data_IF_945601792715
#
_entry.id   IF_945601792715
#
_cell.length_a   1.000
_cell.length_b   1.000
_cell.length_c   1.000
_cell.angle_alpha   90.00
_cell.angle_beta   90.00
_cell.angle_gamma   90.00
#
_symmetry.space_group_name_H-M   'P 1'
#
loop_
_entity.id
_entity.type
_entity.pdbx_description
1 polymer ?
#
# COMPACT_ATOMS: atom_id res chain seq x y z
N UNK A 1 17.17 10.03 -3.63
CA UNK A 1 17.30 9.32 -4.23
C UNK A 1 17.65 8.33 -3.84
N UNK A 2 18.26 7.63 -2.29
CA UNK A 2 18.25 6.53 -2.11
C UNK A 2 16.90 5.64 -1.76
N UNK A 3 15.92 6.64 -1.03
CA UNK A 3 14.58 6.27 -0.36
C UNK A 3 13.91 5.96 -2.10
N UNK A 4 14.53 6.83 -3.25
CA UNK A 4 13.14 6.32 -4.36
C UNK A 4 13.44 5.07 -5.19
N UNK A 5 14.86 5.05 -4.91
CA UNK A 5 15.24 3.59 -5.21
C UNK A 5 14.68 2.17 -5.05
N UNK A 6 15.22 2.33 -3.54
CA UNK A 6 14.24 1.66 -2.67
C UNK A 6 12.84 1.56 -3.11
N UNK A 7 12.13 3.02 -3.32
CA UNK A 7 10.43 2.78 -3.29
C UNK A 7 10.25 2.42 -4.78
N UNK A 8 11.42 2.43 -5.95
CA UNK A 8 10.91 2.12 -7.22
C UNK A 8 11.09 0.79 -6.86
N UNK A 9 12.32 0.22 -6.35
CA UNK A 9 11.99 -1.30 -6.48
C UNK A 9 10.70 -2.12 -5.21
N UNK A 10 10.24 -1.42 -4.94
CA UNK A 10 9.19 -1.92 -3.46
C UNK A 10 8.04 -1.87 -4.88
N UNK A 11 8.06 -0.47 -5.59
CA UNK A 11 6.62 -0.43 -6.63
C UNK A 11 6.61 -1.75 -7.68
N UNK A 12 7.70 -2.03 -8.09
CA UNK A 12 7.82 -2.55 -8.88
C UNK A 12 7.46 -4.46 -8.48
N UNK A 13 7.58 -4.80 -7.02
CA UNK A 13 7.37 -6.24 -6.57
C UNK A 13 6.25 -5.94 -6.13
N UNK A 14 5.11 -4.82 -5.73
CA UNK A 14 4.02 -4.98 -5.04
C UNK A 14 2.81 -4.92 -5.76
N UNK A 15 3.08 -4.49 -7.14
CA UNK A 15 2.38 -4.95 -8.33
C UNK A 15 2.63 -6.44 -9.29
N UNK A 16 3.75 -7.08 -9.07
CA UNK A 16 4.19 -8.42 -9.36
C UNK A 16 3.25 -9.21 -8.31
N UNK A 17 2.95 -9.28 -7.05
CA UNK A 17 1.93 -10.28 -6.68
C UNK A 17 0.88 -9.28 -6.98
N UNK A 18 0.94 -10.10 -8.54
CA UNK A 18 -0.76 -9.47 -8.79
C UNK A 18 -1.96 -10.05 -8.20
N UNK A 19 -3.24 -9.29 -8.49
CA UNK A 19 -4.23 -9.35 -7.60
C UNK A 19 -5.04 -10.92 -8.09
N UNK A 20 -4.57 -11.61 -6.44
CA UNK A 20 -6.12 -12.57 -6.08
C UNK A 20 -7.09 -12.11 -5.82
N UNK A 21 -8.33 -12.54 -6.18
CA UNK A 21 -9.61 -12.60 -5.55
C UNK A 21 -9.63 -14.22 -4.48
N UNK A 22 -9.61 -14.10 -3.23
CA UNK A 22 -8.93 -15.72 -2.77
C UNK A 22 -10.69 -15.96 -1.57
N UNK A 23 -11.51 -16.34 -2.49
CA UNK A 23 -13.07 -16.80 -2.01
C UNK A 23 -12.55 -18.38 -0.97
N UNK A 24 -10.85 -19.19 -1.64
CA UNK A 24 -10.41 -20.69 -1.10
C UNK A 24 -9.66 -20.74 -0.45
N UNK A 25 -9.19 -19.54 0.90
CA UNK A 25 -8.60 -19.91 2.01
C UNK A 25 -9.22 -19.08 2.84
N UNK A 26 -9.68 -20.22 3.57
CA UNK A 26 -10.47 -19.82 5.07
C UNK A 26 -9.04 -18.90 5.78
N UNK A 27 -9.61 -17.69 6.39
CA UNK A 27 -8.81 -16.86 7.49
C UNK A 27 -7.98 -16.38 6.85
N UNK A 28 -7.33 -15.66 5.17
CA UNK A 28 -6.65 -14.75 5.32
C UNK A 28 -6.81 -13.00 5.40
N UNK A 29 -7.60 -12.23 6.30
CA UNK A 29 -7.43 -10.97 7.03
C UNK A 29 -6.00 -10.62 6.85
N UNK A 30 -5.61 -9.05 6.81
CA UNK A 30 -4.56 -8.70 7.10
C UNK A 30 -4.22 -8.52 7.85
N UNK A 31 -5.17 -8.34 9.39
CA UNK A 31 -4.70 -8.24 10.66
C UNK A 31 -5.44 -9.31 11.72
N UNK A 32 -4.98 -9.32 12.91
CA UNK A 32 -5.20 -10.27 13.79
C UNK A 32 -7.16 -10.04 14.18
N UNK A 33 -7.87 -11.11 13.57
CA UNK A 33 -9.69 -10.97 13.42
C UNK A 33 -9.85 -11.66 14.92
N UNK A 34 -8.99 -12.47 15.99
CA UNK A 34 -9.29 -13.46 17.03
C UNK A 34 -9.05 -12.19 18.40
N UNK A 35 -8.11 -10.61 17.94
CA UNK A 35 -7.81 -9.97 18.38
C UNK A 35 -9.04 -9.59 18.85
N UNK A 36 -9.52 -8.96 17.49
CA UNK A 36 -10.37 -8.30 16.92
C UNK A 36 -12.27 -8.34 18.12
N UNK A 37 -12.53 -9.91 17.59
CA UNK A 37 -13.07 -10.78 18.51
C UNK A 37 -13.16 -10.50 19.91
N UNK A 38 -12.03 -11.09 20.82
CA UNK A 38 -11.66 -11.38 21.80
C UNK A 38 -11.95 -10.02 22.97
N UNK A 39 -11.75 -8.67 22.08
CA UNK A 39 -11.62 -7.65 22.70
C UNK A 39 -12.89 -7.18 23.29
N UNK A 40 -14.12 -7.60 22.29
CA UNK A 40 -15.53 -6.99 22.41
C UNK A 40 -16.26 -7.64 23.51
N UNK A 41 -16.82 -6.80 24.15
CA UNK A 41 -17.36 -6.54 25.62
C UNK A 41 -18.83 -6.04 25.31
N UNK A 42 -20.01 -6.62 24.74
CA UNK A 42 -21.24 -5.65 24.99
C UNK A 42 -21.85 -4.99 25.93
N UNK A 43 -21.33 -5.55 27.87
CA UNK A 43 -21.91 -5.17 28.89
C UNK A 43 -21.03 -3.38 28.86
N UNK A 44 -19.65 -3.82 28.94
CA UNK A 44 -18.79 -3.01 29.09
C UNK A 44 -19.15 -1.79 28.08
N UNK A 45 -19.10 -2.19 26.87
CA UNK A 45 -19.50 -0.78 25.98
C UNK A 45 -20.85 0.11 26.10
N UNK A 46 -22.03 -0.97 26.40
CA UNK A 46 -22.97 0.10 26.68
C UNK A 46 -23.01 1.48 28.28
N UNK A 47 -22.10 0.35 29.19
CA UNK A 47 -21.70 1.31 30.56
C UNK A 47 -20.10 2.71 29.67
N UNK A 48 -19.68 1.90 28.43
CA UNK A 48 -18.80 3.28 28.02
C UNK A 48 -19.45 4.21 27.18
N UNK A 49 -20.43 3.63 26.64
CA UNK A 49 -21.26 4.22 25.92
C UNK A 49 -22.21 5.28 26.66
N UNK A 50 -22.98 4.77 28.16
CA UNK A 50 -23.59 5.49 28.53
C UNK A 50 -22.75 6.63 29.16
N UNK A 51 -21.48 6.49 29.64
CA UNK A 51 -21.01 7.65 30.52
C UNK A 51 -20.53 8.38 29.24
N UNK A 52 -19.87 8.12 28.09
CA UNK A 52 -19.33 8.98 27.13
C UNK A 52 -20.65 10.26 26.82
N UNK A 53 -21.81 9.72 26.60
CA UNK A 53 -23.04 10.35 26.01
C UNK A 53 -23.33 11.35 27.47
N UNK A 54 -23.97 10.62 28.36
CA UNK A 54 -24.53 11.47 29.32
C UNK A 54 -23.65 11.87 30.74
N UNK A 55 -22.73 11.54 31.10
CA UNK A 55 -21.57 12.05 32.33
C UNK A 55 -20.69 12.45 31.85
N UNK A 56 -19.55 12.26 30.61
CA UNK A 56 -18.80 13.10 30.30
C UNK A 56 -18.75 13.40 28.75
N UNK A 57 -18.93 13.88 28.33
CA UNK A 57 -19.61 14.44 27.01
C UNK A 57 -17.58 15.14 26.24
N UNK A 58 -16.50 15.56 27.76
CA UNK A 58 -15.34 16.02 26.85
C UNK A 58 -14.44 14.23 26.03
N UNK A 59 -14.88 12.94 26.67
CA UNK A 59 -14.73 11.98 26.35
C UNK A 59 -15.17 11.36 24.61
N UNK A 60 -16.34 11.80 24.48
CA UNK A 60 -17.32 11.50 23.37
C UNK A 60 -16.89 12.24 22.27
N UNK A 61 -16.32 13.83 22.72
CA UNK A 61 -15.74 14.89 21.65
C UNK A 61 -14.40 14.49 20.71
N UNK A 62 -13.61 13.33 22.01
CA UNK A 62 -12.16 13.37 20.90
C UNK A 62 -12.96 12.42 20.30
N UNK A 63 -13.69 11.04 20.16
CA UNK A 63 -14.10 10.46 19.55
C UNK A 63 -14.79 10.57 18.38
N UNK A 64 -15.50 11.41 18.38
CA UNK A 64 -15.84 12.47 17.23
C UNK A 64 -15.31 13.12 16.43
N UNK A 65 -14.21 13.87 17.01
CA UNK A 65 -13.35 14.61 16.50
C UNK A 65 -12.58 13.74 15.53
N UNK A 66 -12.49 12.45 15.84
CA UNK A 66 -10.82 11.62 15.24
C UNK A 66 -12.10 10.73 14.33
N UNK A 67 -12.85 10.50 14.58
CA UNK A 67 -14.34 10.15 13.26
C UNK A 67 -14.28 10.99 12.07
N UNK A 68 -14.43 10.58 11.02
CA UNK A 68 -15.08 11.14 9.84
C UNK A 68 -15.84 12.17 9.83
N UNK A 69 -15.53 13.58 9.05
CA UNK A 69 -16.67 14.53 8.64
C UNK A 69 -17.18 14.04 7.48
N UNK A 70 -17.83 15.23 7.32
CA UNK A 70 -18.92 15.12 6.03
C UNK A 70 -17.52 15.30 4.89
N UNK A 71 -17.42 14.82 3.89
CA UNK A 71 -16.37 14.77 2.67
C UNK A 71 -16.62 15.76 2.21
N UNK A 72 -15.63 16.86 2.54
CA UNK A 72 -15.68 17.64 1.08
C UNK A 72 -15.14 17.70 0.00
N UNK A 73 -15.84 18.55 -1.16
CA UNK A 73 -15.50 18.41 -2.23
C UNK A 73 -16.49 17.34 -2.71
N UNK A 74 -17.67 16.64 -2.09
CA UNK A 74 -18.92 15.87 -2.90
C UNK A 74 -19.39 15.76 -4.29
N UNK A 75 -19.65 17.03 -4.28
CA UNK A 75 -20.18 17.62 -6.18
C UNK A 75 -18.50 17.28 -6.89
N UNK A 76 -17.36 17.15 -6.57
CA UNK A 76 -16.32 16.88 -7.35
C UNK A 76 -15.82 15.70 -7.59
N UNK A 77 -16.71 14.39 -6.46
CA UNK A 77 -16.63 13.60 -6.44
C UNK A 77 -16.10 12.99 -5.15
N UNK A 78 -15.65 13.65 -4.23
CA UNK A 78 -14.90 13.32 -3.12
C UNK A 78 -16.60 12.06 -2.34
N UNK A 79 -16.22 10.91 -2.18
CA UNK A 79 -16.42 9.77 -1.65
C UNK A 79 -16.10 9.23 -0.28
N UNK A 80 -15.22 9.43 0.03
CA UNK A 80 -14.18 9.09 0.94
C UNK A 80 -13.45 10.67 2.16
N UNK A 81 -13.47 9.59 3.41
CA UNK A 81 -13.29 10.83 4.60
C UNK A 81 -12.64 9.59 5.63
N UNK A 82 -11.33 9.35 5.72
CA UNK A 82 -10.58 8.50 6.90
C UNK A 82 -10.66 9.05 8.03
N UNK A 83 -10.95 10.17 8.60
CA UNK A 83 -11.36 10.81 9.89
C UNK A 83 -9.37 11.23 9.95
N UNK A 84 -9.48 11.14 11.25
CA UNK A 84 -8.08 10.93 11.95
C UNK A 84 -7.89 9.65 12.37
N UNK A 85 -6.83 8.87 11.76
CA UNK A 85 -6.68 7.37 12.56
C UNK A 85 -5.58 7.47 13.66
N UNK A 86 -4.52 8.47 13.45
CA UNK A 86 -3.41 8.40 14.57
C UNK A 86 -4.27 8.83 16.09
N UNK A 87 -4.98 9.60 15.44
CA UNK A 87 -5.49 10.50 16.52
C UNK A 87 -6.84 9.10 17.74
N UNK A 88 -7.09 8.56 16.69
CA UNK A 88 -8.36 7.76 16.99
C UNK A 88 -7.53 6.48 17.75
N UNK A 89 -6.43 6.19 17.34
CA UNK A 89 -5.76 4.90 18.09
C UNK A 89 -4.70 5.25 19.22
N UNK A 90 -4.63 6.54 19.53
CA UNK A 90 -4.18 7.25 20.46
C UNK A 90 -5.12 7.40 21.40
N UNK A 91 -6.16 7.31 21.76
CA UNK A 91 -7.60 7.61 22.74
C UNK A 91 -7.37 6.55 23.63
N UNK A 92 -6.95 6.80 24.45
CA UNK A 92 -6.52 6.08 26.13
C UNK A 92 -6.48 7.11 26.92
N UNK A 93 -7.95 7.11 27.93
CA UNK A 93 -8.64 7.44 29.23
C UNK A 93 -8.71 6.79 30.12
N UNK A 94 -8.14 6.73 31.51
CA UNK A 94 -9.04 6.26 32.62
C UNK A 94 -9.75 6.88 32.93
N UNK A 95 -11.30 6.27 32.96
CA UNK A 95 -12.37 7.22 34.59
C UNK A 95 -13.36 6.13 34.76
N UNK A 96 -13.42 6.43 36.80
CA UNK A 96 -14.60 5.12 36.97
C UNK A 96 -14.11 3.93 36.87
N UNK A 97 -12.74 3.44 36.81
CA UNK A 97 -12.85 2.00 36.70
C UNK A 97 -12.89 1.56 35.60
N UNK A 98 -12.99 2.46 34.27
CA UNK A 98 -12.99 2.14 33.13
C UNK A 98 -11.77 2.74 32.09
N UNK A 99 -11.15 1.75 31.07
CA UNK A 99 -10.26 2.42 30.36
C UNK A 99 -10.87 2.69 28.96
N UNK A 100 -11.26 3.63 28.58
CA UNK A 100 -11.63 4.18 27.24
C UNK A 100 -10.49 3.67 26.31
N UNK A 101 -10.55 2.96 25.37
CA UNK A 101 -9.18 2.99 24.14
C UNK A 101 -10.12 3.25 22.62
N UNK A 102 -9.16 3.47 21.88
CA UNK A 102 -10.00 3.71 20.63
C UNK A 102 -9.79 2.85 19.72
N UNK A 103 -10.72 2.21 18.73
CA UNK A 103 -10.81 1.46 17.50
C UNK A 103 -11.03 2.49 16.68
N UNK A 104 -10.22 2.05 15.26
CA UNK A 104 -10.32 2.84 14.14
C UNK A 104 -11.44 1.85 13.39
N UNK A 105 -12.22 2.13 12.59
CA UNK A 105 -13.16 1.45 11.60
C UNK A 105 -13.54 2.32 10.40
N UNK A 106 -13.43 1.89 9.26
CA UNK A 106 -14.18 2.00 7.80
C UNK A 106 -15.03 1.13 7.71
N UNK A 107 -16.28 1.95 7.07
CA UNK A 107 -17.86 1.89 6.84
C UNK A 107 -17.82 2.12 5.60
N UNK A 108 -18.48 1.31 4.64
CA UNK A 108 -19.08 1.73 3.57
C UNK A 108 -20.60 1.57 3.42
N UNK A 109 -20.96 3.70 3.10
CA UNK A 109 -22.24 3.41 2.91
C UNK A 109 -22.49 3.16 1.26
N UNK A 110 -23.55 2.44 0.67
CA UNK A 110 -23.71 2.48 -0.53
C UNK A 110 -24.75 3.37 -0.96
N UNK A 111 -24.33 3.85 -2.20
CA UNK A 111 -25.59 4.80 -2.47
C UNK A 111 -27.34 4.24 -3.05
N UNK A 112 -27.27 2.71 -3.19
CA UNK A 112 -28.30 2.44 -3.79
C UNK A 112 -29.21 2.59 -2.40
N UNK A 113 -29.55 2.94 -1.55
CA UNK A 113 -30.35 3.05 -0.58
C UNK A 113 -31.35 4.13 -0.26
N UNK A 114 -32.76 4.22 0.10
CA UNK A 114 -33.17 5.22 0.05
C UNK A 114 -32.79 5.84 1.51
N UNK A 115 -32.83 7.50 1.60
CA UNK A 115 -32.47 7.78 2.81
C UNK A 115 -33.96 9.01 3.24
N UNK A 116 -34.28 8.40 4.12
CA UNK A 116 -35.54 9.15 4.95
C UNK A 116 -34.30 10.49 5.91
N UNK A 117 -34.94 11.39 5.66
CA UNK A 117 -33.80 12.62 6.15
C UNK A 117 -34.99 13.34 6.87
N UNK A 118 -35.08 13.72 7.75
CA UNK A 118 -36.02 14.54 9.03
C UNK A 118 -36.04 15.64 8.52
N UNK A 119 -37.47 16.24 8.02
CA UNK A 119 -37.80 17.05 7.70
C UNK A 119 -36.78 18.50 7.84
N UNK A 120 -35.96 18.69 6.70
CA UNK A 120 -35.19 19.56 6.63
C UNK A 120 -35.87 21.06 6.15
N UNK A 121 -36.95 21.64 6.91
CA UNK A 121 -37.72 22.89 5.96
C UNK A 121 -36.63 23.74 5.58
N UNK A 122 -36.55 23.60 4.05
CA UNK A 122 -35.90 24.58 3.31
C UNK A 122 -36.70 25.10 2.47
N UNK A 123 -36.54 26.34 2.05
CA UNK A 123 -37.91 27.12 1.65
C UNK A 123 -38.31 26.65 0.53
N UNK A 124 -37.56 25.75 -0.09
CA UNK A 124 -37.64 25.61 -2.04
C UNK A 124 -37.83 24.31 -2.21
N UNK A 125 -37.43 22.84 -1.21
CA UNK A 125 -37.17 21.56 -1.68
C UNK A 125 -38.08 20.91 -0.54
N UNK A 126 -39.32 20.01 -0.17
CA UNK A 126 -39.89 19.54 0.52
C UNK A 126 -38.96 17.75 0.07
N UNK A 127 -38.08 17.14 0.57
CA UNK A 127 -37.70 16.08 0.13
C UNK A 127 -37.44 14.93 1.15
N UNK A 128 -38.65 14.08 1.18
CA UNK A 128 -38.72 13.28 2.03
C UNK A 128 -37.64 12.31 2.08
N UNK A 129 -37.52 11.49 0.82
CA UNK A 129 -36.41 10.73 0.34
C UNK A 129 -35.46 10.93 -0.45
N UNK A 130 -34.25 10.72 -0.72
CA UNK A 130 -33.58 11.18 -1.67
C UNK A 130 -32.72 9.66 -2.02
N UNK A 131 -33.43 9.62 -4.01
CA UNK A 131 -32.40 7.77 -3.88
C UNK A 131 -31.44 8.44 -4.59
N UNK A 132 -29.97 7.85 -3.99
CA UNK A 132 -28.76 8.77 -5.21
C UNK A 132 -28.57 7.01 -5.86
N UNK A 133 -28.72 7.37 -7.09
CA UNK A 133 -28.69 6.28 -8.04
C UNK A 133 -27.05 6.02 -8.04
N UNK A 134 -26.17 5.45 -7.26
CA UNK A 134 -24.94 4.88 -7.27
C UNK A 134 -24.10 4.18 -8.79
N UNK A 135 -24.36 5.32 -9.74
CA UNK A 135 -23.29 4.87 -10.72
C UNK A 135 -22.99 6.34 -11.56
N UNK A 136 -21.96 6.35 -11.54
CA UNK A 136 -20.70 7.14 -12.43
C UNK A 136 -20.57 6.91 -14.00
N UNK A 137 -21.13 7.09 -14.77
CA UNK A 137 -20.90 6.76 -16.38
C UNK A 137 -19.20 7.88 -16.87
N UNK A 138 -18.21 7.23 -16.72
CA UNK A 138 -17.08 7.70 -16.94
C UNK A 138 -16.90 7.57 -18.67
N UNK A 139 -17.44 8.66 -19.63
CA UNK A 139 -17.39 9.42 -21.12
C UNK A 139 -18.52 8.69 -21.80
N UNK A 140 -18.48 8.98 -22.89
CA UNK A 140 -19.10 8.68 -24.01
C UNK A 140 -19.64 7.75 -24.33
N UNK A 141 -19.34 6.70 -24.17
CA UNK A 141 -19.32 5.01 -24.54
C UNK A 141 -19.71 4.28 -23.14
N UNK A 142 -20.30 3.39 -23.27
CA UNK A 142 -21.34 2.77 -22.25
C UNK A 142 -19.73 1.82 -21.19
N UNK A 143 -18.50 2.19 -22.03
CA UNK A 143 -18.06 0.71 -21.21
C UNK A 143 -17.25 0.87 -19.67
N UNK A 144 -17.47 2.25 -19.25
CA UNK A 144 -16.80 2.42 -17.70
C UNK A 144 -17.62 2.99 -17.12
N UNK A 145 -18.32 1.79 -16.70
CA UNK A 145 -19.88 2.01 -15.39
C UNK A 145 -19.34 1.69 -14.30
N UNK A 146 -18.64 2.46 -13.03
CA UNK A 146 -18.84 2.61 -12.02
C UNK A 146 -19.97 1.62 -11.29
N UNK A 147 -20.26 0.96 -10.96
CA UNK A 147 -21.15 0.20 -10.41
C UNK A 147 -20.75 0.14 -8.82
N UNK A 148 -21.90 0.77 -8.16
CA UNK A 148 -21.88 0.37 -6.52
C UNK A 148 -20.68 1.81 -5.69
N UNK A 149 -21.23 2.96 -6.37
CA UNK A 149 -20.78 4.00 -5.48
C UNK A 149 -21.26 3.95 -4.00
N UNK A 150 -20.21 3.70 -3.06
CA UNK A 150 -20.72 4.43 -1.19
C UNK A 150 -19.81 5.26 -1.16
N UNK A 151 -20.68 6.00 0.19
CA UNK A 151 -19.52 6.96 0.90
C UNK A 151 -18.81 6.16 1.69
N UNK A 152 -17.49 6.51 1.45
CA UNK A 152 -16.38 5.42 3.02
C UNK A 152 -15.71 6.46 3.56
N UNK A 153 -16.22 6.06 5.10
CA UNK A 153 -16.41 6.97 6.20
C UNK A 153 -15.47 6.03 7.52
N UNK A 154 -14.50 6.88 7.80
CA UNK A 154 -13.47 6.20 9.31
C UNK A 154 -14.75 6.68 10.10
N UNK A 155 -15.01 5.95 11.49
CA UNK A 155 -15.59 5.94 12.66
C UNK A 155 -15.02 5.84 14.05
N UNK A 156 -14.49 6.66 14.72
CA UNK A 156 -13.57 6.59 15.99
C UNK A 156 -14.66 5.81 16.96
N UNK A 157 -14.72 4.34 17.30
CA UNK A 157 -15.47 3.52 18.33
C UNK A 157 -14.65 3.45 19.50
N UNK A 158 -15.74 3.19 20.54
CA UNK A 158 -14.54 2.44 21.63
C UNK A 158 -14.47 1.35 21.57
N UNK A 159 -12.87 0.65 21.77
CA UNK A 159 -12.57 -0.74 21.93
C UNK A 159 -13.00 -1.77 22.14
N UNK A 160 -14.14 -1.92 23.11
CA UNK A 160 -15.20 -3.07 23.30
C UNK A 160 -16.22 -3.19 22.53
N UNK A 161 -16.47 -1.90 21.86
CA UNK A 161 -18.08 -1.70 20.96
C UNK A 161 -18.05 -2.84 19.41
N UNK A 162 -19.46 -2.68 19.26
CA UNK A 162 -19.23 -2.89 17.74
C UNK A 162 -19.61 -1.69 16.77
N UNK A 163 -19.50 -2.11 15.54
CA UNK A 163 -20.24 -0.37 14.94
C UNK A 163 -21.51 -0.36 15.10
N UNK A 164 -22.14 -0.99 15.11
CA UNK A 164 -23.61 -0.98 15.14
C UNK A 164 -23.73 -0.79 16.47
N UNK A 165 -23.48 -1.29 17.57
CA UNK A 165 -23.79 -0.77 18.79
C UNK A 165 -23.53 0.76 19.23
N UNK A 166 -22.37 0.92 18.41
CA UNK A 166 -21.79 2.61 19.01
C UNK A 166 -22.89 3.44 17.95
N UNK A 167 -23.01 3.14 16.93
CA UNK A 167 -23.58 3.71 15.65
C UNK A 167 -25.06 4.33 16.38
N UNK A 168 -25.60 3.25 16.98
CA UNK A 168 -27.03 3.28 17.46
C UNK A 168 -26.81 3.91 18.85
N UNK A 169 -25.89 4.05 19.03
CA UNK A 169 -26.23 5.02 20.28
C UNK A 169 -25.49 6.30 20.26
N UNK A 170 -24.92 6.48 19.29
CA UNK A 170 -24.48 8.16 19.17
C UNK A 170 -25.33 8.91 18.54
N UNK A 171 -26.12 7.89 17.23
CA UNK A 171 -26.71 8.68 15.76
C UNK A 171 -28.06 8.08 16.08
N UNK A 172 -28.58 7.61 17.02
CA UNK A 172 -29.94 7.18 16.99
C UNK A 172 -30.67 7.18 15.74
N UNK A 173 -29.75 6.46 14.73
CA UNK A 173 -30.26 5.81 13.70
C UNK A 173 -30.96 4.61 13.35
N UNK A 174 -31.40 4.21 14.10
CA UNK A 174 -32.07 2.81 14.13
C UNK A 174 -33.94 2.69 13.36
N UNK A 175 -34.05 4.43 13.29
CA UNK A 175 -35.56 4.39 13.03
C UNK A 175 -35.73 4.61 11.63
N UNK A 176 -35.01 4.60 10.86
CA UNK A 176 -35.13 4.75 9.40
C UNK A 176 -33.97 4.41 8.70
N UNK A 177 -33.80 2.75 8.02
CA UNK A 177 -33.40 2.81 6.56
C UNK A 177 -31.52 3.08 6.34
N UNK A 178 -30.76 2.71 7.13
CA UNK A 178 -29.53 3.52 6.97
C UNK A 178 -28.56 2.04 6.83
N UNK A 179 -28.31 1.32 5.45
CA UNK A 179 -27.61 0.77 5.94
C UNK A 179 -26.11 0.75 5.48
N UNK A 180 -25.34 -0.02 6.12
CA UNK A 180 -23.65 0.29 5.69
C UNK A 180 -23.33 -0.72 5.96
N UNK A 181 -21.67 -1.42 5.43
CA UNK A 181 -20.79 -2.57 5.49
C UNK A 181 -20.28 -2.06 6.23
N UNK A 182 -19.41 -2.97 6.88
CA UNK A 182 -18.10 -2.69 7.74
C UNK A 182 -17.22 -3.00 6.73
N UNK A 183 -15.79 -2.33 5.96
CA UNK A 183 -15.09 -2.38 5.54
C UNK A 183 -13.68 -3.00 6.16
N UNK A 184 -13.57 -2.75 7.30
CA UNK A 184 -12.44 -2.48 8.20
C UNK A 184 -12.48 -2.04 9.34
N UNK A 185 -11.67 -2.89 10.38
CA UNK A 185 -11.15 -2.15 11.81
C UNK A 185 -10.14 -2.25 12.16
N UNK A 186 -9.55 -1.42 13.03
CA UNK A 186 -7.84 -1.46 13.32
C UNK A 186 -8.08 -1.31 14.90
N UNK A 187 -7.03 -1.79 15.47
CA UNK A 187 -7.29 -1.90 17.02
C UNK A 187 -4.82 -1.63 17.19
N UNK A 188 -4.94 -1.03 18.20
CA UNK A 188 -3.42 -0.86 18.45
C UNK A 188 -2.87 -2.04 18.65
N UNK A 189 -1.59 -2.69 17.89
CA UNK A 189 -0.78 -3.12 17.73
C UNK A 189 -1.60 -5.11 17.29
N UNK A 190 -2.71 -4.65 16.35
CA UNK A 190 -3.23 -5.69 15.71
C UNK A 190 -2.14 -6.45 14.50
N UNK A 191 -1.08 -6.62 14.54
CA UNK A 191 -0.19 -6.78 13.61
C UNK A 191 0.48 -8.27 14.52
N UNK A 192 0.30 -8.98 13.64
CA UNK A 192 0.88 -10.59 13.99
C UNK A 192 2.53 -10.32 13.34
N UNK A 193 3.26 -11.04 14.31
CA UNK A 193 4.61 -11.42 14.10
C UNK A 193 4.68 -12.62 13.45
N UNK A 194 5.48 -12.66 12.30
CA UNK A 194 5.95 -13.62 11.17
C UNK A 194 6.96 -14.27 11.11
N UNK A 195 6.87 -15.11 11.51
CA UNK A 195 8.27 -16.05 11.28
C UNK A 195 9.34 -14.89 10.00
N UNK A 196 8.74 -14.63 9.28
CA UNK A 196 9.78 -14.29 8.13
C UNK A 196 10.13 -12.83 8.67
N UNK A 197 9.38 -12.34 9.95
CA UNK A 197 9.94 -10.72 10.17
C UNK A 197 11.21 -10.68 10.93
N UNK A 198 11.18 -11.89 11.74
CA UNK A 198 12.46 -12.38 11.98
C UNK A 198 13.66 -12.57 11.78
N UNK A 199 13.39 -13.23 10.17
CA UNK A 199 14.38 -13.93 9.36
C UNK A 199 15.02 -12.44 8.57
N UNK A 200 13.98 -11.53 8.50
CA UNK A 200 14.00 -10.33 7.91
C UNK A 200 14.82 -9.68 8.49
N UNK A 201 14.77 -9.15 10.17
CA UNK A 201 15.38 -8.31 11.15
C UNK A 201 16.78 -8.55 11.29
N UNK A 202 16.94 -10.39 11.50
CA UNK A 202 18.64 -10.78 11.55
C UNK A 202 19.35 -10.55 10.06
N UNK A 203 18.59 -10.87 9.10
CA UNK A 203 19.64 -10.81 8.11
C UNK A 203 19.92 -9.27 7.16
N UNK A 204 18.72 -8.52 7.46
CA UNK A 204 19.04 -6.95 7.03
C UNK A 204 19.90 -6.40 7.83
N UNK A 205 19.98 -6.64 9.63
CA UNK A 205 20.68 -6.35 10.87
C UNK A 205 22.01 -6.95 10.14
N UNK A 206 22.93 -7.84 9.68
CA UNK A 206 24.16 -8.52 9.41
C UNK A 206 24.21 -7.50 7.83
N UNK A 207 23.40 -7.46 7.21
CA UNK A 207 23.62 -6.66 5.60
C UNK A 207 24.34 -5.77 6.45
N UNK A 208 23.64 -4.44 7.16
CA UNK A 208 23.58 -3.35 7.23
C UNK A 208 24.74 -3.39 8.33
N UNK A 209 25.13 -4.32 9.51
CA UNK A 209 26.87 -4.08 10.10
C UNK A 209 27.44 -4.11 9.36
N UNK A 210 27.49 -5.67 8.25
CA UNK A 210 28.42 -5.46 7.02
C UNK A 210 28.84 -3.97 6.30
N UNK A 211 28.15 -3.41 5.92
CA UNK A 211 28.45 -2.47 5.44
C UNK A 211 28.87 -1.22 6.34
N UNK A 212 28.38 -0.89 7.27
CA UNK A 212 29.08 0.08 8.48
C UNK A 212 30.09 -0.43 8.77
N UNK A 213 30.61 -1.71 9.09
CA UNK A 213 32.03 -1.66 9.21
C UNK A 213 33.04 -1.47 7.57
N UNK A 214 32.23 -1.93 6.87
CA UNK A 214 33.38 -1.93 5.62
C UNK A 214 32.92 -0.25 4.79
N UNK A 215 32.03 0.32 5.00
CA UNK A 215 32.68 2.17 5.03
C UNK A 215 32.86 2.41 6.10
N UNK A 216 33.01 2.46 7.02
CA UNK A 216 34.02 2.86 7.96
C UNK A 216 35.58 2.86 7.86
N UNK A 217 35.66 1.54 7.63
CA UNK A 217 37.31 1.15 7.37
C UNK A 217 37.82 1.43 6.12
N UNK A 218 36.38 1.49 4.42
CA UNK A 218 37.06 2.60 3.55
C UNK A 218 37.30 3.88 3.95
N UNK A 219 36.08 4.67 4.77
CA UNK A 219 36.77 6.13 4.81
C UNK A 219 37.58 6.43 5.36
N UNK A 220 37.96 5.18 6.76
CA UNK A 220 38.99 5.61 7.62
C UNK A 220 40.64 5.48 6.72
N UNK A 221 40.67 4.46 5.55
CA UNK A 221 41.34 4.49 5.31
C UNK A 221 41.50 5.04 3.56
N UNK A 222 40.42 5.92 3.11
CA UNK A 222 40.67 7.07 2.05
C UNK A 222 41.36 8.16 2.81
N UNK A 223 40.61 8.67 4.39
CA UNK A 223 40.71 9.81 4.62
C UNK A 223 41.80 9.84 5.50
N UNK A 224 41.96 8.94 6.88
CA UNK A 224 43.09 9.46 7.60
C UNK A 224 44.20 8.54 6.88
N UNK A 225 44.28 7.79 6.02
CA UNK A 225 45.61 7.05 5.78
C UNK A 225 46.04 7.63 4.43
N UNK A 226 45.36 8.63 3.73
CA UNK A 226 45.38 8.90 2.46
C UNK A 226 45.87 7.62 1.46
N UNK A 227 45.62 6.62 1.51
CA UNK A 227 46.64 5.37 1.22
C UNK A 227 45.40 5.11 0.37
N UNK A 228 45.71 5.10 -1.27
CA UNK A 228 45.32 4.52 -1.96
C UNK A 228 45.92 3.05 -2.37
N UNK A 229 45.32 1.76 -1.49
CA UNK A 229 45.40 0.45 -1.85
C UNK A 229 44.62 -0.14 -3.09
N UNK A 230 45.82 -0.17 -3.74
CA UNK A 230 45.23 -0.90 -5.26
C UNK A 230 44.45 -2.47 -5.07
N UNK A 231 44.87 -2.98 -4.19
CA UNK A 231 44.46 -4.62 -3.28
C UNK A 231 42.75 -4.42 -2.96
N UNK A 232 42.09 -5.16 -3.72
CA UNK A 232 40.87 -5.25 -2.91
C UNK A 232 41.09 -6.36 -1.87
N UNK A 233 40.98 -5.35 -0.70
CA UNK A 233 40.55 -5.91 0.58
C UNK A 233 39.39 -6.35 0.91
N UNK A 234 39.17 -7.29 1.33
CA UNK A 234 37.69 -8.18 1.90
C UNK A 234 36.56 -7.25 2.25
N UNK A 235 37.42 -6.78 3.34
CA UNK A 235 36.81 -5.36 3.90
C UNK A 235 36.25 -4.18 3.06
N UNK A 236 36.36 -3.79 1.83
CA UNK A 236 35.86 -3.27 0.94
C UNK A 236 34.54 -3.57 0.17
N UNK A 237 34.20 -4.61 -0.05
CA UNK A 237 32.94 -5.46 -0.54
C UNK A 237 32.04 -4.73 -0.57
N UNK A 238 31.73 -4.68 0.96
CA UNK A 238 30.54 -3.93 1.34
C UNK A 238 30.59 -2.25 1.44
N UNK A 239 31.09 -1.53 0.79
CA UNK A 239 31.90 -0.51 1.13
C UNK A 239 30.65 0.22 0.34
N UNK A 240 29.61 1.19 1.18
CA UNK A 240 28.36 2.00 0.41
C UNK A 240 29.02 3.21 -0.18
N UNK A 241 30.24 3.48 0.31
CA UNK A 241 31.24 4.67 -0.79
C UNK A 241 31.48 4.56 -1.77
N UNK A 242 32.57 3.29 -1.71
CA UNK A 242 32.96 2.71 -2.68
C UNK A 242 32.28 2.75 -3.91
N UNK A 243 31.37 1.44 -3.77
CA UNK A 243 30.59 0.64 -4.20
C UNK A 243 29.36 1.94 -5.08
N UNK A 244 28.79 3.61 -4.42
CA UNK A 244 27.94 4.34 -5.10
C UNK A 244 29.27 5.05 -5.56
N UNK A 245 30.34 5.11 -5.29
CA UNK A 245 31.57 6.25 -6.42
C UNK A 245 31.45 5.65 -7.71
N UNK A 246 31.76 3.83 -7.63
CA UNK A 246 31.50 3.17 -8.78
C UNK A 246 30.50 3.11 -9.57
N UNK A 247 29.45 3.19 -8.91
CA UNK A 247 27.75 3.15 -9.64
C UNK A 247 27.95 4.71 -10.36
N UNK A 248 28.10 5.71 -9.48
CA UNK A 248 28.08 6.81 -10.53
C UNK A 248 29.40 7.12 -11.74
N UNK A 249 30.38 6.18 -11.47
CA UNK A 249 31.03 6.50 -12.58
C UNK A 249 30.57 6.13 -13.91
N UNK A 250 30.67 7.00 -14.67
CA UNK A 250 30.50 7.25 -15.80
C UNK A 250 32.17 6.41 -16.37
N UNK A 251 32.11 4.95 -17.12
CA UNK A 251 32.81 4.35 -17.68
C UNK A 251 32.80 4.05 -19.01
N UNK A 252 33.47 4.79 -20.34
CA UNK A 252 33.82 3.96 -21.45
C UNK A 252 34.45 2.77 -21.59
N UNK A 253 33.74 1.94 -21.98
CA UNK A 253 34.30 0.43 -21.94
C UNK A 253 34.36 0.17 -23.51
N UNK A 254 35.16 -0.35 -24.65
CA UNK A 254 35.20 -0.31 -25.82
C UNK A 254 34.15 -1.66 -26.20
N UNK A 255 33.28 -0.92 -27.04
CA UNK A 255 31.79 -2.19 -27.24
C UNK A 255 31.17 -2.15 -26.84
N UNK A 256 30.92 -0.92 -25.89
CA UNK A 256 29.24 -0.66 -24.99
C UNK A 256 29.02 0.06 -26.16
N UNK A 257 27.13 -0.23 -26.51
CA UNK A 257 26.65 0.61 -27.02
C UNK A 257 25.82 1.48 -26.18
N UNK A 258 25.96 3.15 -26.46
CA UNK A 258 25.79 4.13 -25.09
C UNK A 258 24.44 4.48 -25.49
N UNK A 259 23.97 4.18 -26.63
CA UNK A 259 22.85 4.35 -27.00
C UNK A 259 21.39 3.61 -26.21
N UNK A 260 21.97 2.47 -26.09
CA UNK A 260 21.38 1.41 -25.50
C UNK A 260 20.79 2.00 -23.85
N UNK A 261 21.92 2.36 -23.29
CA UNK A 261 21.96 2.46 -21.95
C UNK A 261 21.04 4.03 -21.41
N UNK A 262 21.30 4.92 -22.87
CA UNK A 262 20.11 6.09 -22.81
C UNK A 262 18.91 5.64 -22.84
N UNK A 263 18.55 4.66 -23.72
CA UNK A 263 17.02 3.56 -23.61
C UNK A 263 16.55 3.32 -22.63
N UNK A 264 17.45 2.39 -21.60
CA UNK A 264 17.56 1.67 -20.58
C UNK A 264 16.68 3.06 -19.59
N UNK A 265 17.58 3.83 -19.71
CA UNK A 265 17.61 5.27 -18.21
C UNK A 265 16.05 5.75 -18.98
N UNK A 266 15.72 6.23 -19.96
CA UNK A 266 13.84 6.71 -20.04
C UNK A 266 13.11 5.84 -20.06
N UNK A 267 13.57 4.32 -20.44
CA UNK A 267 12.33 3.28 -20.22
C UNK A 267 12.25 3.11 -18.78
N UNK A 268 13.35 3.05 -17.94
CA UNK A 268 13.26 2.74 -16.08
C UNK A 268 12.39 3.90 -15.82
N UNK A 269 12.84 5.57 -16.51
CA UNK A 269 11.76 6.72 -15.34
C UNK A 269 10.51 6.40 -15.94
N UNK A 270 10.14 6.26 -16.95
CA UNK A 270 9.31 6.14 -17.60
C UNK A 270 8.19 4.57 -16.68
N UNK A 271 8.73 3.25 -16.84
CA UNK A 271 8.21 2.41 -15.14
C UNK A 271 8.24 3.11 -14.09
N UNK A 272 8.65 3.86 -13.44
CA UNK A 272 8.72 4.75 -12.24
C UNK A 272 7.40 5.31 -12.52
N UNK A 273 7.71 6.47 -13.37
CA UNK A 273 6.29 7.34 -13.48
C UNK A 273 4.49 6.90 -13.53
N UNK A 274 5.35 5.26 -14.28
CA UNK A 274 3.53 5.13 -14.39
C UNK A 274 3.57 4.57 -13.17
N UNK A 275 3.90 3.33 -12.10
CA UNK A 275 3.82 2.70 -11.22
C UNK A 275 3.15 3.79 -9.63
N UNK A 276 4.09 4.86 -10.14
CA UNK A 276 3.26 6.18 -8.89
C UNK A 276 2.57 6.22 -9.04
N UNK A 277 1.76 6.96 -10.20
CA UNK A 277 0.68 7.49 -10.64
C UNK A 277 -0.44 6.29 -10.63
N UNK A 278 -0.56 4.80 -11.07
CA UNK A 278 -1.20 3.99 -10.26
C UNK A 278 -1.98 3.60 -9.16
N UNK A 279 -0.80 4.08 -8.31
CA UNK A 279 -0.92 3.78 -7.12
C UNK A 279 -1.97 5.03 -6.52
N UNK A 280 -1.42 6.39 -6.88
CA UNK A 280 -1.98 7.58 -6.71
C UNK A 280 -3.83 7.59 -6.73
N UNK A 281 -3.95 6.26 -7.91
CA UNK A 281 -5.16 6.36 -8.91
C UNK A 281 -6.23 5.82 -7.73
N UNK A 282 -5.30 5.23 -6.89
CA UNK A 282 -6.70 4.35 -5.61
C UNK A 282 -6.54 4.93 -4.38
N UNK A 283 -5.99 6.06 -3.96
CA UNK A 283 -5.54 6.96 -2.88
C UNK A 283 -6.50 8.44 -3.17
N UNK A 284 -6.20 8.71 -4.37
CA UNK A 284 -7.69 9.98 -4.75
C UNK A 284 -8.73 9.91 -4.42
N UNK A 285 -9.54 10.74 -3.74
CA UNK A 285 -10.63 10.89 -3.28
C UNK A 285 -11.52 11.40 -4.08
N UNK A 286 -11.24 12.23 -5.21
CA UNK A 286 -11.93 13.28 -5.68
C UNK A 286 -11.96 12.39 -7.31
N UNK A 287 -13.20 10.97 -7.55
CA UNK A 287 -13.27 10.58 -8.44
C UNK A 287 -13.50 11.11 -9.86
N UNK A 288 -13.76 12.62 -10.26
CA UNK A 288 -13.70 13.35 -11.21
C UNK A 288 -12.37 14.24 -11.52
N UNK A 289 -11.37 14.14 -10.69
CA UNK A 289 -10.31 14.95 -11.14
C UNK A 289 -9.76 14.05 -11.72
N UNK A 290 -10.25 12.59 -11.23
CA UNK A 290 -9.25 11.39 -12.12
C UNK A 290 -9.52 11.18 -13.26
N UNK A 291 -11.11 11.12 -13.43
CA UNK A 291 -12.01 10.97 -14.84
C UNK A 291 -11.70 12.74 -15.75
N UNK A 292 -11.60 13.82 -15.35
CA UNK A 292 -10.79 15.27 -16.28
C UNK A 292 -9.43 14.43 -16.78
N UNK A 293 -8.38 14.43 -15.78
CA UNK A 293 -7.04 13.81 -16.41
C UNK A 293 -7.22 12.50 -17.14
N UNK A 294 -7.23 11.60 -16.91
CA UNK A 294 -7.62 10.57 -17.89
C UNK A 294 -8.15 10.97 -19.28
N UNK A 295 -8.83 11.81 -19.65
CA UNK A 295 -8.55 12.68 -20.88
C UNK A 295 -7.38 13.40 -21.20
N UNK A 296 -6.71 14.04 -20.64
CA UNK A 296 -5.71 14.69 -20.94
C UNK A 296 -4.56 13.93 -21.82
N UNK A 297 -4.22 14.41 -22.74
CA UNK A 297 -2.85 13.56 -23.68
C UNK A 297 -1.84 13.02 -22.65
N UNK A 298 -1.28 13.84 -21.60
CA UNK A 298 -0.47 13.38 -20.57
C UNK A 298 -0.84 12.23 -19.80
N UNK A 299 -2.02 11.91 -19.26
CA UNK A 299 -2.49 10.51 -18.99
C UNK A 299 -2.15 9.66 -19.94
N UNK A 300 -2.05 9.44 -21.54
CA UNK A 300 -1.96 8.41 -21.92
C UNK A 300 -0.68 7.86 -21.64
N UNK A 301 0.84 8.99 -21.45
CA UNK A 301 2.22 8.47 -21.28
C UNK A 301 1.89 7.66 -19.97
N UNK A 302 1.46 7.97 -19.15
CA UNK A 302 1.31 7.08 -17.88
C UNK A 302 0.48 6.19 -17.97
N UNK A 303 -0.30 6.14 -18.13
CA UNK A 303 -1.44 4.80 -18.45
C UNK A 303 -0.71 4.25 -19.41
N UNK A 304 -0.11 4.52 -20.61
CA UNK A 304 0.58 3.70 -21.50
C UNK A 304 1.90 2.83 -20.95
N UNK A 305 2.34 3.44 -19.53
CA UNK A 305 3.54 2.88 -19.23
C UNK A 305 4.29 1.90 -18.99
N UNK A 306 3.15 0.68 -19.23
CA UNK A 306 3.04 -1.03 -19.39
C UNK A 306 4.05 -1.18 -21.19
N UNK A 307 3.79 -0.51 -21.73
CA UNK A 307 4.55 -0.55 -23.14
C UNK A 307 6.06 -0.69 -23.09
N UNK A 308 6.32 0.16 -22.03
CA UNK A 308 7.99 0.08 -22.10
C UNK A 308 8.36 -1.30 -21.24
N UNK A 309 7.70 -2.21 -21.21
CA UNK A 309 7.91 -3.78 -20.98
C UNK A 309 8.70 -4.49 -22.32
N UNK A 310 8.21 -4.01 -23.59
CA UNK A 310 8.38 -3.86 -24.87
C UNK A 310 9.92 -3.41 -25.35
N UNK A 311 10.33 -2.87 -25.09
CA UNK A 311 11.72 -1.78 -25.16
C UNK A 311 12.63 -2.89 -24.07
N UNK A 312 12.04 -3.47 -23.32
CA UNK A 312 13.92 -4.21 -22.74
C UNK A 312 13.66 -5.69 -23.46
N UNK A 313 12.48 -5.87 -24.07
CA UNK A 313 12.05 -7.19 -24.63
C UNK A 313 13.24 -7.35 -26.00
N UNK A 314 12.50 -5.95 -26.67
CA UNK A 314 13.71 -5.55 -27.68
C UNK A 314 15.42 -5.49 -27.83
N UNK A 315 15.31 -4.92 -26.45
CA UNK A 315 17.00 -4.70 -26.02
C UNK A 315 17.47 -5.94 -25.46
N UNK A 316 17.05 -6.40 -24.70
CA UNK A 316 17.46 -8.06 -24.44
C UNK A 316 17.45 -9.02 -25.87
N UNK A 317 16.78 -9.19 -26.99
CA UNK A 317 16.89 -9.28 -28.31
C UNK A 317 17.96 -9.25 -28.36
N UNK A 318 17.64 -7.91 -29.08
CA UNK A 318 19.43 -6.97 -30.01
C UNK A 318 20.14 -7.65 -29.13
N UNK A 319 20.59 -7.68 -27.84
CA UNK A 319 22.22 -8.16 -27.19
C UNK A 319 22.20 -9.47 -26.90
N UNK A 320 21.52 -10.20 -27.38
CA UNK A 320 21.69 -11.59 -27.96
C UNK A 320 22.30 -12.02 -29.12
N UNK A 321 21.48 -11.35 -30.26
CA UNK A 321 22.11 -11.24 -31.60
C UNK A 321 23.49 -10.22 -31.38
N UNK A 322 23.81 -9.45 -30.61
CA UNK A 322 24.90 -8.82 -31.31
C UNK A 322 26.64 -9.49 -30.53
N UNK A 323 25.83 -10.32 -29.41
CA UNK A 323 26.76 -11.44 -28.39
C UNK A 323 27.31 -12.61 -28.88
N UNK A 324 27.68 -12.87 -30.23
CA UNK A 324 27.30 -14.03 -31.48
C UNK A 324 28.07 -15.29 -30.67
N UNK A 325 28.67 -14.80 -30.05
CA UNK A 325 28.93 -16.77 -28.79
C UNK A 325 28.25 -17.04 -27.81
N UNK A 326 26.93 -16.44 -27.99
CA UNK A 326 26.17 -16.61 -26.76
C UNK A 326 25.51 -18.11 -26.87
N UNK A 327 24.72 -18.25 -28.53
CA UNK A 327 23.56 -19.77 -28.45
C UNK A 327 24.51 -21.00 -28.56
N UNK A 328 25.53 -21.37 -27.92
CA UNK A 328 26.65 -22.57 -28.09
C UNK A 328 26.37 -22.84 -26.82
N UNK A 329 26.29 -21.92 -25.42
CA UNK A 329 25.93 -22.18 -24.44
C UNK A 329 24.70 -21.67 -23.57
N UNK A 330 23.17 -21.98 -23.59
CA UNK A 330 22.33 -21.06 -23.76
C UNK A 330 21.36 -21.50 -22.69
N UNK A 331 21.74 -22.82 -21.86
CA UNK A 331 21.66 -23.10 -20.71
C UNK A 331 22.00 -22.74 -19.40
N UNK A 332 23.53 -22.20 -19.37
CA UNK A 332 24.51 -21.42 -18.95
C UNK A 332 23.66 -19.73 -18.74
N UNK A 333 23.58 -19.67 -20.15
CA UNK A 333 23.46 -18.03 -20.04
C UNK A 333 22.21 -18.21 -19.09
N UNK A 334 21.05 -18.44 -19.11
CA UNK A 334 19.94 -18.60 -18.59
C UNK A 334 20.28 -19.14 -17.13
N UNK A 335 21.04 -19.92 -16.24
CA UNK A 335 20.97 -19.89 -15.17
C UNK A 335 21.78 -19.40 -14.60
N UNK A 336 22.91 -18.54 -15.17
CA UNK A 336 23.91 -17.03 -14.45
C UNK A 336 23.04 -16.02 -14.60
N UNK A 337 22.21 -15.76 -15.74
CA UNK A 337 20.67 -14.60 -15.58
C UNK A 337 20.16 -15.20 -14.62
N UNK A 338 19.29 -16.23 -14.20
CA UNK A 338 18.76 -16.12 -12.64
C UNK A 338 19.15 -16.26 -11.98
N UNK A 339 20.33 -16.66 -11.56
CA UNK A 339 21.27 -16.95 -9.93
C UNK A 339 21.57 -15.11 -9.72
N UNK A 340 21.65 -14.65 -10.97
CA UNK A 340 22.33 -13.08 -10.70
C UNK A 340 20.82 -12.23 -9.93
N UNK A 341 20.08 -12.51 -10.64
CA UNK A 341 18.81 -11.76 -10.14
C UNK A 341 18.18 -12.04 -8.75
N UNK A 342 18.62 -13.31 -8.47
CA UNK A 342 17.21 -14.33 -7.18
C UNK A 342 18.03 -13.71 -6.01
N UNK A 343 18.70 -13.38 -5.65
CA UNK A 343 19.33 -12.72 -4.56
C UNK A 343 18.68 -11.35 -3.70
N UNK A 344 18.67 -10.16 -5.12
CA UNK A 344 17.77 -9.26 -5.26
C UNK A 344 16.36 -9.40 -5.04
N UNK A 345 15.81 -10.33 -6.23
CA UNK A 345 14.33 -10.75 -5.95
C UNK A 345 14.08 -11.07 -4.37
N UNK A 346 14.86 -12.31 -4.26
CA UNK A 346 14.40 -12.59 -2.57
C UNK A 346 14.40 -11.90 -1.59
N UNK A 347 15.95 -10.58 -1.76
CA UNK A 347 15.86 -9.82 -0.78
C UNK A 347 14.15 -8.89 -0.62
N UNK A 348 13.63 -8.80 -1.94
CA UNK A 348 12.74 -7.90 -1.65
C UNK A 348 11.47 -8.40 -1.64
N UNK A 349 11.45 -9.73 -2.15
CA UNK A 349 10.26 -10.27 -1.60
C UNK A 349 10.59 -10.10 0.06
N UNK A 350 11.51 -10.70 0.52
CA UNK A 350 11.64 -10.89 1.65
C UNK A 350 11.26 -9.67 2.76
N UNK A 351 11.31 -8.44 2.16
CA UNK A 351 11.17 -6.94 2.74
C UNK A 351 9.90 -7.03 2.01
N UNK A 352 9.24 -7.25 1.22
CA UNK A 352 7.61 -6.72 1.53
C UNK A 352 6.88 -7.47 2.71
N UNK A 353 7.28 -8.90 2.12
CA UNK A 353 5.99 -9.91 3.21
C UNK A 353 6.35 -9.49 4.89
N UNK A 354 7.49 -9.28 5.03
CA UNK A 354 8.03 -8.83 6.63
C UNK A 354 7.67 -7.05 6.75
N UNK A 355 9.24 -6.80 6.94
CA UNK A 355 9.36 -5.33 7.05
C UNK A 355 8.47 -4.43 6.22
N UNK A 356 7.81 -4.49 5.42
CA UNK A 356 7.54 -3.46 4.70
C UNK A 356 6.13 -3.36 5.27
N UNK A 357 5.04 -4.21 6.26
CA UNK A 357 3.83 -4.18 6.65
C UNK A 357 4.19 -3.09 8.28
N UNK A 358 5.45 -3.31 8.74
CA UNK A 358 6.07 -2.68 9.96
C UNK A 358 6.13 -1.03 9.24
N UNK A 359 6.90 -0.90 8.51
CA UNK A 359 7.40 0.91 8.42
C UNK A 359 6.59 1.79 8.34
N UNK A 360 5.08 1.44 8.37
CA UNK A 360 4.09 2.70 8.16
C UNK A 360 2.84 2.06 8.51
N UNK A 361 2.06 3.03 8.87
CA UNK A 361 0.53 2.64 9.18
C UNK A 361 -0.90 3.77 9.03
N UNK A 362 -1.77 3.55 8.40
CA UNK A 362 -2.33 4.80 8.47
C UNK A 362 -3.70 4.27 7.98
N UNK A 363 -4.95 5.37 7.30
CA UNK A 363 -6.22 4.93 7.17
C UNK A 363 -6.55 4.19 5.44
N UNK A 364 -5.60 4.28 5.00
CA UNK A 364 -4.95 3.68 3.68
C UNK A 364 -4.11 2.86 3.47
N UNK A 365 -3.45 2.23 4.83
CA UNK A 365 -2.43 1.13 5.40
C UNK A 365 -3.15 -0.43 4.58
N UNK A 366 -4.30 -0.18 4.96
CA UNK A 366 -4.84 -1.76 4.64
C UNK A 366 -5.30 -1.99 3.40
N UNK A 367 -4.89 -1.38 1.82
CA UNK A 367 -4.81 -1.83 0.51
C UNK A 367 -3.34 -2.47 0.23
N UNK A 368 -1.95 -1.60 1.22
CA UNK A 368 -0.71 -2.20 1.17
C UNK A 368 -0.69 -3.49 2.50
N UNK A 369 -1.42 -3.45 2.94
CA UNK A 369 -1.32 -4.80 4.01
C UNK A 369 -2.12 -6.05 3.12
N UNK A 370 -2.96 -5.88 2.23
CA UNK A 370 -3.54 -6.79 1.76
C UNK A 370 -2.74 -7.28 0.46
N UNK A 371 -2.16 -6.45 -0.36
CA UNK A 371 -0.82 -6.89 -1.07
C UNK A 371 0.15 -7.43 -0.47
N UNK A 372 0.88 -7.11 0.83
CA UNK A 372 1.60 -7.98 1.93
C UNK A 372 1.24 -9.13 1.79
N UNK A 373 -0.11 -9.37 2.43
CA UNK A 373 -1.02 -10.82 2.57
C UNK A 373 -0.67 -11.62 1.51
N UNK A 374 -1.35 -11.02 0.30
CA UNK A 374 -1.19 -12.01 -0.86
C UNK A 374 0.68 -12.72 -1.17
N UNK A 375 1.26 -11.90 -0.94
CA UNK A 375 2.68 -11.51 -1.60
C UNK A 375 2.90 -13.08 -0.17
N UNK A 376 2.56 -12.87 1.03
CA UNK A 376 2.96 -13.70 2.39
C UNK A 376 2.01 -15.76 1.93
N UNK A 377 1.41 -15.24 0.84
CA UNK A 377 0.60 -16.58 0.56
C UNK A 377 1.61 -17.35 -0.93
N UNK A 378 2.22 -15.98 -1.99
CA UNK A 378 2.40 -16.32 -3.08
C UNK A 378 3.81 -16.04 -3.54
N UNK A 379 4.74 -15.56 -1.98
CA UNK A 379 6.11 -15.25 -2.66
C UNK A 379 7.24 -16.67 -3.10
N UNK A 380 6.70 -17.70 -2.86
CA UNK A 380 7.17 -18.82 -3.75
C UNK A 380 7.12 -18.81 -4.57
N UNK A 381 6.28 -18.47 -5.47
CA UNK A 381 5.52 -19.07 -6.72
C UNK A 381 6.32 -17.56 -7.58
N UNK A 382 6.63 -16.62 -6.94
CA UNK A 382 7.75 -15.25 -7.51
C UNK A 382 9.32 -15.81 -7.60
N UNK A 383 9.98 -16.59 -6.54
CA UNK A 383 10.62 -16.52 -6.61
C UNK A 383 11.17 -17.72 -7.35
N UNK A 384 9.92 -18.49 -8.02
CA UNK A 384 10.58 -19.33 -8.61
C UNK A 384 9.77 -19.32 -10.18
N UNK A 385 9.80 -17.98 -10.73
CA UNK A 385 9.59 -17.13 -11.91
C UNK A 385 7.87 -17.96 -12.17
N UNK A 386 6.95 -18.72 -11.59
CA UNK A 386 5.90 -19.15 -12.22
C UNK A 386 4.52 -18.83 -12.23
N UNK A 387 4.85 -17.26 -11.58
CA UNK A 387 3.49 -16.29 -11.28
C UNK A 387 2.39 -16.73 -12.68
N UNK A 388 2.72 -16.62 -13.51
CA UNK A 388 1.88 -16.88 -14.81
C UNK A 388 1.05 -18.21 -15.19
N UNK A 389 1.29 -19.11 -14.56
CA UNK A 389 1.15 -20.94 -14.65
C UNK A 389 0.62 -20.80 -13.89
N UNK A 390 1.13 -20.33 -11.96
CA UNK A 390 -0.32 -20.93 -11.07
C UNK A 390 -0.92 -19.93 -10.60
N UNK A 391 -1.42 -18.93 -10.77
CA UNK A 391 -2.49 -17.86 -10.70
C UNK A 391 -2.36 -16.89 -12.23
N UNK A 392 -3.11 -17.80 -13.32
CA UNK A 392 -3.31 -16.92 -14.55
C UNK A 392 -3.97 -16.08 -14.89
N UNK A 393 -5.02 -15.89 -13.74
CA UNK A 393 -6.24 -15.13 -14.05
C UNK A 393 -5.93 -13.49 -13.38
N UNK A 394 -4.51 -13.93 -12.87
CA UNK A 394 -4.70 -12.25 -12.09
C UNK A 394 -2.93 -12.03 -11.88
N UNK A 395 -2.46 -12.65 -13.16
CA UNK A 395 -1.34 -11.81 -13.61
C UNK A 395 -1.39 -10.40 -14.28
#
# INVERSE_FOLDING_TARGET
>A
MEFFILFIIFQFVSQSCARLYLDDFPNLYPFDRDLHERVLDKEMCQRQLYHMIFEDTGILTQFVDAGARTPKGLLKGNLRDMGNYHQCLSIRQDALDMTFEGKYCLINVPFNQEFDIPSLEWPIFNVNTIKVDGYLELGNDNTTIIRNLGLKFAICIPKVCTTHEAINSIINVTSNGFVYEDDMCRLPNDRHWVAGDYVAIVLFSIIGFMILVSTSYDLYHLFYLKRSSKRMHPLRLFSAYSNLADLLRCSDKPGSLECLDGIRAIAMIWVVLGHTFFILLYVTANILDIAEWYQKVVSISVTGAFLTVDTFFMLSGLLIVYIKSLLMNLHKFYLGRLLRMFPLLAAVILFEVSLFNRISDGGFWYLAAENVHKCRAFWWTTLLYIQNFVNPQEA
#
